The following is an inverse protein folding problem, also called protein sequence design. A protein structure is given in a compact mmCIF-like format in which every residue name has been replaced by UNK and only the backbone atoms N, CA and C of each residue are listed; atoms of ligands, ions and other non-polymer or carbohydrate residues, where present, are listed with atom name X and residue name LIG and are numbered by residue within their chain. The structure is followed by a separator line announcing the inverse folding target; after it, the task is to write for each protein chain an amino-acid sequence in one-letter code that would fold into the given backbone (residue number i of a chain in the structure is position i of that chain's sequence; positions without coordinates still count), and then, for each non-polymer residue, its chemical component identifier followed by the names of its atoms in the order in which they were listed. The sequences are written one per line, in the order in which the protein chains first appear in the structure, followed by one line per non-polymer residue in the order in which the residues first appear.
data_IF_054606273630
#
_entry.id   IF_054606273630
#
_cell.length_a   1.000
_cell.length_b   1.000
_cell.length_c   1.000
_cell.angle_alpha   90.00
_cell.angle_beta   90.00
_cell.angle_gamma   90.00
#
_symmetry.space_group_name_H-M   'P 1'
#
loop_
_entity.id
_entity.type
_entity.pdbx_description
1 polymer ?
#
# COMPACT_ATOMS: atom_id res chain seq x y z
N UNK A 1 -8.93 10.83 -11.32
CA UNK A 1 -7.61 11.11 -10.23
C UNK A 1 -7.58 9.68 -9.74
N UNK A 2 -6.46 8.35 -9.91
CA UNK A 2 -7.09 7.28 -9.94
C UNK A 2 -6.92 6.98 -8.04
N UNK A 3 -7.92 5.98 -8.18
CA UNK A 3 -7.41 5.18 -6.94
C UNK A 3 -6.60 3.45 -7.43
N UNK A 4 -5.74 2.98 -6.19
CA UNK A 4 -5.49 2.19 -6.99
C UNK A 4 -5.98 0.89 -6.45
N UNK A 5 -6.06 -0.21 -7.07
CA UNK A 5 -6.75 -1.71 -6.45
C UNK A 5 -5.58 -2.97 -6.38
N UNK A 6 -4.85 -3.13 -5.76
CA UNK A 6 -4.09 -4.27 -5.34
C UNK A 6 -4.64 -5.96 -4.94
N UNK A 7 -4.37 -7.01 -5.34
CA UNK A 7 -4.95 -8.33 -5.13
C UNK A 7 -3.82 -9.17 -4.45
N UNK A 8 -3.97 -9.54 -3.43
CA UNK A 8 -2.73 -10.44 -2.63
C UNK A 8 -3.34 -11.57 -1.85
N UNK A 9 -3.28 -12.45 -2.33
CA UNK A 9 -2.79 -13.79 -1.68
C UNK A 9 -2.07 -13.24 -0.76
N UNK A 10 -2.46 -14.08 0.83
CA UNK A 10 -1.23 -14.38 1.85
C UNK A 10 -1.36 -16.16 2.05
N UNK A 11 -0.51 -16.51 1.80
CA UNK A 11 0.03 -17.83 2.36
C UNK A 11 0.78 -18.11 3.51
N UNK A 12 -0.09 -18.71 4.48
CA UNK A 12 0.41 -19.13 5.54
C UNK A 12 2.06 -19.41 5.65
N UNK A 13 3.09 -18.32 6.06
CA UNK A 13 4.34 -19.33 6.32
C UNK A 13 4.45 -19.82 7.48
N UNK A 14 4.42 -20.78 7.39
CA UNK A 14 4.70 -22.17 8.48
C UNK A 14 5.64 -21.88 9.61
N UNK A 15 5.10 -21.66 10.98
CA UNK A 15 5.61 -21.66 12.20
C UNK A 15 6.83 -21.26 12.29
N UNK A 16 7.66 -19.93 12.41
CA UNK A 16 9.23 -19.57 12.70
C UNK A 16 8.74 -18.05 13.13
N UNK A 17 9.05 -18.33 14.83
CA UNK A 17 9.09 -16.67 14.86
C UNK A 17 10.64 -16.17 14.47
N UNK A 18 10.55 -15.22 13.21
CA UNK A 18 11.14 -14.13 12.36
C UNK A 18 11.57 -13.04 13.43
N UNK A 19 12.93 -12.96 13.66
CA UNK A 19 13.40 -11.66 14.03
C UNK A 19 13.05 -10.14 13.49
N UNK A 20 13.01 -9.04 14.68
CA UNK A 20 12.54 -7.97 14.07
C UNK A 20 13.30 -7.51 13.17
N UNK A 21 14.07 -7.72 12.59
CA UNK A 21 14.63 -7.50 11.27
C UNK A 21 14.59 -8.64 9.42
N UNK A 22 14.16 -9.98 10.02
CA UNK A 22 13.35 -10.56 8.93
C UNK A 22 12.40 -9.98 8.76
N UNK A 23 11.28 -9.67 9.35
CA UNK A 23 10.36 -9.49 9.69
C UNK A 23 9.69 -8.51 8.09
N UNK A 24 10.46 -7.95 7.57
CA UNK A 24 10.40 -6.95 5.97
C UNK A 24 9.55 -7.29 4.89
N UNK A 25 8.79 -8.53 5.56
CA UNK A 25 8.77 -9.54 4.44
C UNK A 25 7.24 -9.30 3.98
N UNK A 26 6.23 -8.00 3.66
CA UNK A 26 5.34 -8.50 2.46
C UNK A 26 4.36 -6.78 2.07
N UNK A 27 5.19 -5.87 1.85
CA UNK A 27 5.23 -4.51 1.78
C UNK A 27 4.83 -4.32 0.49
N UNK A 28 3.90 -2.95 -0.02
CA UNK A 28 3.57 -2.57 -1.35
C UNK A 28 4.34 -0.70 -1.52
N UNK A 29 5.46 -0.06 -1.28
CA UNK A 29 5.49 1.58 -1.26
C UNK A 29 4.95 1.95 -2.86
N UNK A 30 4.11 2.56 -2.42
CA UNK A 30 3.69 3.07 -3.46
C UNK A 30 3.91 5.13 -3.62
N UNK A 31 4.68 5.42 -4.39
CA UNK A 31 5.53 6.50 -4.24
C UNK A 31 4.37 7.47 -5.69
N UNK A 32 4.04 8.77 -4.90
CA UNK A 32 2.67 9.48 -5.40
C UNK A 32 3.46 10.81 -5.77
N UNK A 33 3.03 11.16 -6.68
CA UNK A 33 3.45 12.98 -6.51
C UNK A 33 2.50 14.04 -6.45
N UNK A 34 1.93 15.20 -5.42
CA UNK A 34 1.31 15.75 -5.35
C UNK A 34 1.50 17.04 -5.61
N UNK A 35 0.53 18.13 -5.46
CA UNK A 35 0.13 19.17 -6.06
C UNK A 35 1.84 20.34 -5.51
N UNK A 36 1.87 20.15 -4.10
CA UNK A 36 2.97 20.49 -3.46
C UNK A 36 4.44 20.30 -4.15
N UNK A 37 4.76 19.04 -5.48
CA UNK A 37 5.90 18.78 -5.99
C UNK A 37 6.69 18.01 -5.22
N UNK A 38 5.68 17.56 -4.27
CA UNK A 38 6.30 16.78 -3.11
C UNK A 38 6.39 14.82 -3.40
N UNK A 39 7.48 13.77 -3.34
CA UNK A 39 6.77 12.78 -3.53
C UNK A 39 7.03 12.36 -2.26
N UNK A 40 5.55 11.55 -2.15
CA UNK A 40 5.15 10.68 -0.97
C UNK A 40 5.14 9.59 -0.95
N UNK A 41 5.50 8.60 0.06
CA UNK A 41 5.28 7.18 0.02
C UNK A 41 4.08 6.71 0.87
N UNK A 42 3.64 5.89 -0.06
CA UNK A 42 2.38 5.36 1.26
C UNK A 42 2.90 3.37 1.35
N UNK A 43 2.75 3.24 2.62
CA UNK A 43 3.56 1.44 2.77
C UNK A 43 2.27 0.76 3.45
N UNK A 44 1.84 -0.10 2.40
CA UNK A 44 1.03 -1.15 3.04
C UNK A 44 1.25 -2.15 3.37
N UNK A 45 1.58 -2.42 4.81
CA UNK A 45 1.95 -3.91 5.41
C UNK A 45 0.80 -4.52 6.45
N UNK A 46 1.71 -5.78 6.87
CA UNK A 46 0.87 -6.62 7.98
C UNK A 46 1.25 -6.34 9.24
N UNK A 47 2.07 -4.88 9.41
CA UNK A 47 2.06 -4.05 10.61
C UNK A 47 1.12 -3.57 11.51
N UNK A 48 1.26 -3.45 12.13
CA UNK A 48 -0.13 -2.71 13.15
C UNK A 48 -0.13 -1.39 13.34
N UNK A 49 1.40 -0.75 13.17
CA UNK A 49 1.39 0.66 13.31
C UNK A 49 1.15 1.37 12.31
N UNK A 50 0.51 2.42 12.62
CA UNK A 50 -0.18 3.47 11.77
C UNK A 50 1.16 4.94 11.91
N UNK A 51 1.86 5.18 11.19
CA UNK A 51 2.90 6.48 11.48
C UNK A 51 2.98 7.29 9.70
N UNK A 52 2.83 8.35 10.73
CA UNK A 52 2.55 9.03 9.19
C UNK A 52 3.69 10.27 9.62
N UNK A 53 4.65 10.70 8.83
CA UNK A 53 6.00 11.34 8.50
C UNK A 53 5.72 12.14 7.13
N UNK A 54 6.41 13.25 7.10
CA UNK A 54 6.41 14.59 5.61
C UNK A 54 6.39 14.02 4.06
N UNK A 55 7.02 12.73 3.94
CA UNK A 55 7.96 12.05 2.70
C UNK A 55 7.29 10.42 2.90
N UNK A 56 6.51 9.98 4.40
CA UNK A 56 6.18 8.78 4.34
C UNK A 56 5.20 8.48 5.01
N UNK A 57 3.97 7.47 5.08
CA UNK A 57 3.31 7.11 5.38
C UNK A 57 3.19 5.19 5.71
N UNK A 58 2.63 4.90 6.51
CA UNK A 58 2.75 3.52 6.92
C UNK A 58 1.00 3.06 7.23
N UNK A 59 0.47 2.38 6.66
CA UNK A 59 -0.77 2.09 6.58
C UNK A 59 -0.37 0.46 6.56
N UNK A 60 -1.36 0.22 8.46
CA UNK A 60 -1.41 -0.83 8.69
C UNK A 60 -3.06 -2.23 7.49
N UNK A 61 -2.39 -3.27 7.20
CA UNK A 61 -3.46 -4.24 6.62
C UNK A 61 -3.80 -5.50 7.56
N UNK A 62 -5.06 -5.38 7.52
CA UNK A 62 -5.61 -6.77 7.98
C UNK A 62 -6.28 -7.79 6.91
N UNK A 63 -5.22 -8.44 6.56
CA UNK A 63 -5.64 -9.60 5.81
C UNK A 63 -5.61 -11.08 6.49
N UNK A 64 -6.87 -11.78 6.65
CA UNK A 64 -6.61 -13.11 7.13
C UNK A 64 -6.39 -14.15 6.35
N UNK A 65 -6.58 -15.04 6.26
CA UNK A 65 -6.46 -16.69 5.56
C UNK A 65 -6.96 -16.34 4.37
N UNK A 66 -6.16 -16.24 3.39
CA UNK A 66 -6.66 -16.31 1.79
C UNK A 66 -6.85 -15.29 0.53
N UNK A 67 -7.42 -14.99 -0.04
CA UNK A 67 -7.08 -14.12 -0.89
C UNK A 67 -7.92 -12.95 -0.81
N UNK A 68 -7.45 -11.56 -1.26
CA UNK A 68 -7.58 -10.17 -0.75
C UNK A 68 -7.71 -8.97 -1.86
N UNK A 69 -8.79 -8.51 -1.49
CA UNK A 69 -8.49 -7.18 -2.99
C UNK A 69 -8.49 -6.42 -1.68
N UNK A 70 -6.94 -5.80 -1.87
CA UNK A 70 -6.63 -4.19 -1.31
C UNK A 70 -6.79 -3.01 -2.45
N UNK A 71 -8.07 -2.26 -2.09
CA UNK A 71 -8.38 -1.20 -2.58
C UNK A 71 -8.02 -0.07 -1.94
N UNK A 72 -7.36 0.78 -2.90
CA UNK A 72 -6.41 2.16 -2.08
C UNK A 72 -7.03 3.03 -3.22
N UNK A 73 -7.82 4.40 -2.75
CA UNK A 73 -7.80 5.58 -3.14
C UNK A 73 -6.67 6.16 -2.59
N UNK A 74 -5.62 6.71 -3.67
CA UNK A 74 -4.54 7.21 -3.44
C UNK A 74 -5.07 8.62 -3.33
N UNK A 75 -5.91 9.37 -4.08
CA UNK A 75 -6.31 10.84 -3.73
C UNK A 75 -6.81 10.64 -2.51
N UNK A 76 -8.11 10.32 -1.85
CA UNK A 76 -8.45 10.46 -0.70
C UNK A 76 -7.53 9.87 0.54
N UNK A 77 -6.23 9.25 0.02
CA UNK A 77 -4.96 9.11 1.20
C UNK A 77 -4.36 10.20 1.16
N UNK A 78 -4.06 10.46 -0.05
CA UNK A 78 -3.42 11.73 0.19
C UNK A 78 -3.57 13.41 0.84
N UNK A 79 -5.00 13.17 0.77
CA UNK A 79 -5.97 14.62 0.72
C UNK A 79 -5.97 14.50 2.77
N UNK A 80 -6.54 13.09 3.32
CA UNK A 80 -6.41 13.32 4.29
C UNK A 80 -5.29 12.94 4.89
N UNK A 81 -4.28 12.64 4.75
CA UNK A 81 -3.19 12.52 5.50
C UNK A 81 -1.94 13.29 5.31
N UNK A 82 -2.16 14.04 4.22
CA UNK A 82 -1.05 15.34 3.95
C UNK A 82 -1.76 16.45 3.51
N UNK A 83 -3.57 16.70 3.32
CA UNK A 83 -3.62 17.87 3.17
C UNK A 83 -3.76 18.59 1.25
N UNK A 84 -2.97 17.65 1.15
CA UNK A 84 -2.35 17.90 -0.71
C UNK A 84 -3.54 17.10 -1.87
N UNK A 85 -2.71 17.75 -2.71
CA UNK A 85 -4.03 16.61 -3.95
C UNK A 85 -3.02 15.77 -4.55
N UNK A 86 -3.56 14.46 -4.72
CA UNK A 86 -2.56 13.51 -5.47
C UNK A 86 -2.52 13.99 -7.20
N UNK A 87 -1.41 14.08 -7.75
CA UNK A 87 -1.67 14.02 -9.04
C UNK A 87 -1.28 13.02 -9.73
N UNK A 88 -0.43 11.82 -9.34
CA UNK A 88 -0.21 10.57 -10.03
C UNK A 88 1.07 10.35 -9.49
N UNK A 89 0.96 8.78 -9.69
CA UNK A 89 1.79 7.41 -9.35
C UNK A 89 3.00 7.40 -9.87
N UNK A 90 4.12 7.44 -9.77
CA UNK A 90 5.48 7.35 -10.26
C UNK A 90 6.01 6.00 -9.92
N UNK A 91 5.53 5.19 -9.13
CA UNK A 91 6.28 3.76 -8.68
C UNK A 91 5.86 3.11 -7.49
N UNK A 92 5.29 1.72 -8.56
CA UNK A 92 4.39 0.74 -6.88
C UNK A 92 5.95 -0.51 -7.06
N UNK A 93 5.97 -0.76 -5.96
CA UNK A 93 6.70 -1.69 -5.96
C UNK A 93 5.86 -2.51 -4.94
N UNK A 94 6.18 -4.26 -5.04
CA UNK A 94 6.02 -5.43 -4.45
C UNK A 94 6.73 -6.12 -3.82
N UNK A 95 6.94 -6.04 -2.30
CA UNK A 95 7.99 -7.07 -1.74
C UNK A 95 7.33 -8.59 -1.92
N UNK A 96 8.50 -9.70 -1.37
CA UNK A 96 8.04 -10.82 -1.46
C UNK A 96 7.27 -10.82 -0.38
N UNK A 97 7.02 -12.45 -0.42
CA UNK A 97 6.26 -13.84 0.81
C UNK A 97 4.63 -13.44 0.64
N UNK A 98 4.38 -12.71 -0.73
CA UNK A 98 3.08 -12.95 -1.32
C UNK A 98 2.88 -13.17 -2.49
N UNK A 99 1.45 -13.76 -2.77
CA UNK A 99 1.11 -14.10 -4.29
C UNK A 99 0.28 -13.30 -4.88
N UNK A 100 0.95 -12.58 -5.82
CA UNK A 100 -0.30 -12.03 -6.89
C UNK A 100 -1.13 -12.40 -8.08
N UNK A 101 -2.30 -11.92 -7.97
CA UNK A 101 -2.55 -12.41 -9.15
C UNK A 101 -2.96 -11.34 -10.16
N UNK A 102 -3.33 -9.87 -9.78
CA UNK A 102 -3.54 -9.39 -10.60
C UNK A 102 -3.22 -7.58 -9.94
N UNK A 103 -2.16 -6.64 -10.40
CA UNK A 103 -2.69 -5.25 -9.90
C UNK A 103 -2.56 -4.53 -11.08
N UNK A 104 -3.77 -3.50 -11.23
CA UNK A 104 -4.13 -2.57 -11.84
C UNK A 104 -4.58 -1.51 -11.44
N UNK A 105 -4.58 -0.22 -11.89
CA UNK A 105 -5.32 0.92 -12.13
C UNK A 105 -6.09 1.22 -12.35
N UNK A 106 -7.60 1.73 -11.59
CA UNK A 106 -8.42 1.73 -12.40
C UNK A 106 -9.10 2.96 -11.94
N UNK A 107 -9.93 3.72 -12.93
CA UNK A 107 -10.84 5.25 -12.40
C UNK A 107 -11.91 4.70 -11.02
N UNK A 108 -11.69 5.78 -10.47
CA UNK A 108 -13.72 5.22 -9.73
C UNK A 108 -14.50 5.42 -10.39
N UNK A 109 -15.22 4.44 -11.11
CA UNK A 109 -16.08 4.45 -11.73
C UNK A 109 -16.51 3.12 -11.92
N UNK A 110 -16.56 1.95 -11.48
CA UNK A 110 -17.58 0.89 -11.72
C UNK A 110 -18.42 1.05 -11.33
N UNK A 111 -19.45 1.02 -12.52
CA UNK A 111 -21.04 0.68 -12.52
C UNK A 111 -21.45 -0.57 -12.58
#
# INVERSE_FOLDING_TARGET
MLPWSLNILHAPSSSTQLSEAESTLAHSPCQILDDTDTIRRFWFSTYTDTRVTTYLTRVPLQLARGWHIVQVNLAEFTEKTYGTTYLETLRVQVHGNCRLHQIFFSDYNNV
#
